data_IF_238553504840
#
_entry.id   IF_238553504840
#
_cell.length_a   1.000
_cell.length_b   1.000
_cell.length_c   1.000
_cell.angle_alpha   90.00
_cell.angle_beta   90.00
_cell.angle_gamma   90.00
#
_symmetry.space_group_name_H-M   'P 1'
#
loop_
_entity.id
_entity.type
_entity.pdbx_description
1 polymer ?
#
# COMPACT_ATOMS: atom_id res chain seq x y z
N UNK A 1 2.78 20.59 10.92
CA UNK A 1 2.03 19.51 10.89
C UNK A 1 2.28 18.47 10.44
N UNK A 2 2.87 17.69 11.11
CA UNK A 2 3.14 16.17 11.21
C UNK A 2 1.65 15.51 10.85
N UNK A 3 1.52 14.42 9.98
CA UNK A 3 0.37 14.05 8.96
C UNK A 3 -1.12 14.34 10.11
N UNK A 4 -1.71 14.88 8.65
CA UNK A 4 -3.39 15.23 9.82
C UNK A 4 -3.67 14.15 10.53
N UNK A 5 -3.51 13.13 10.20
CA UNK A 5 -4.43 11.45 10.84
C UNK A 5 -3.80 10.03 10.75
N UNK A 6 -3.40 9.50 11.33
CA UNK A 6 -3.10 8.16 11.45
C UNK A 6 -3.56 7.37 9.90
N UNK A 7 -4.57 7.55 9.65
CA UNK A 7 -4.78 6.89 8.28
C UNK A 7 -4.05 7.46 7.15
N UNK A 8 -3.49 8.46 7.07
CA UNK A 8 -2.23 9.23 6.64
C UNK A 8 -1.12 8.76 6.47
N UNK A 9 -0.64 8.22 7.62
CA UNK A 9 0.73 7.95 8.49
C UNK A 9 1.14 6.52 7.31
N UNK A 10 -0.21 5.48 7.52
CA UNK A 10 -0.02 4.59 6.50
C UNK A 10 -0.55 4.57 5.05
N UNK A 11 -1.23 5.90 4.58
CA UNK A 11 -0.97 5.90 3.24
C UNK A 11 0.19 6.35 2.55
N UNK A 12 0.59 7.52 3.19
CA UNK A 12 2.23 8.09 2.76
C UNK A 12 3.10 6.53 2.89
N UNK A 13 3.56 5.63 4.26
CA UNK A 13 4.52 4.48 4.10
C UNK A 13 3.67 3.74 2.93
N UNK A 14 2.76 3.46 2.48
CA UNK A 14 2.44 2.40 1.18
C UNK A 14 2.38 3.35 0.02
N UNK A 15 1.97 4.31 0.15
CA UNK A 15 1.74 4.62 -1.32
C UNK A 15 2.69 6.08 -1.67
N UNK A 16 2.91 6.64 -0.85
CA UNK A 16 3.95 7.66 -0.75
C UNK A 16 3.54 9.58 -0.86
N UNK A 17 2.07 8.60 -0.63
CA UNK A 17 0.60 10.01 -0.40
C UNK A 17 -0.19 10.10 0.56
N UNK A 18 -0.46 11.32 0.76
CA UNK A 18 -1.47 11.33 1.55
C UNK A 18 -3.05 11.28 0.83
N UNK A 19 -4.14 11.28 1.63
CA UNK A 19 -5.51 10.70 0.99
C UNK A 19 -6.19 12.21 -0.12
N UNK A 20 -5.49 13.56 0.49
CA UNK A 20 -5.65 14.99 -0.05
C UNK A 20 -4.76 14.78 -1.14
N UNK A 21 -3.72 14.66 -1.36
CA UNK A 21 -2.45 14.65 -2.36
C UNK A 21 -3.21 13.66 -3.63
N UNK A 22 -3.75 12.34 -2.89
CA UNK A 22 -4.04 11.65 -3.73
C UNK A 22 -5.54 12.39 -4.72
N UNK A 23 -6.12 12.70 -3.74
CA UNK A 23 -7.50 12.86 -4.25
C UNK A 23 -7.39 14.16 -5.39
N UNK A 24 -6.28 15.50 -4.58
CA UNK A 24 -5.79 16.41 -5.59
C UNK A 24 -5.36 15.97 -7.25
N UNK A 25 -4.84 14.83 -7.29
CA UNK A 25 -4.08 14.05 -8.27
C UNK A 25 -5.07 13.43 -9.19
N UNK A 26 -6.10 12.77 -8.37
CA UNK A 26 -7.00 12.24 -9.52
C UNK A 26 -8.41 12.60 -9.34
N UNK A 27 -8.90 13.82 -9.36
CA UNK A 27 -10.31 14.66 -9.10
C UNK A 27 -11.44 13.57 -9.48
N UNK A 28 -11.52 13.08 -10.80
CA UNK A 28 -12.48 12.61 -11.41
C UNK A 28 -12.50 10.90 -10.86
N UNK A 29 -11.37 10.11 -9.80
CA UNK A 29 -11.21 8.78 -9.58
C UNK A 29 -12.72 8.70 -8.38
N UNK A 30 -13.55 7.43 -8.80
CA UNK A 30 -14.52 7.36 -8.00
C UNK A 30 -13.77 7.04 -6.52
N UNK A 31 -14.30 6.85 -5.59
CA UNK A 31 -13.45 6.51 -4.12
C UNK A 31 -12.58 7.27 -3.73
N UNK A 32 -12.06 6.46 -2.70
CA UNK A 32 -10.55 7.03 -2.12
C UNK A 32 -9.60 6.07 -2.80
N UNK A 33 -8.41 6.04 -2.48
CA UNK A 33 -6.74 5.75 -3.28
C UNK A 33 -6.99 4.41 -2.78
N UNK A 34 -7.52 3.62 -1.52
CA UNK A 34 -7.54 2.34 -1.07
C UNK A 34 -8.46 1.61 -2.32
N UNK A 35 -9.23 2.35 -2.34
CA UNK A 35 -10.30 1.44 -3.13
C UNK A 35 -9.28 1.02 -4.62
N UNK A 36 -8.76 1.67 -5.11
CA UNK A 36 -7.74 1.13 -6.18
C UNK A 36 -6.58 0.57 -6.01
N UNK A 37 -6.47 -0.10 -4.68
CA UNK A 37 -5.04 -0.58 -4.29
C UNK A 37 -5.61 -2.38 -4.59
N UNK A 38 -4.12 -2.80 -5.10
CA UNK A 38 -4.21 -4.57 -5.43
C UNK A 38 -4.44 -4.71 -4.31
N UNK A 39 -4.50 -6.85 -4.39
CA UNK A 39 -4.71 -7.50 -3.45
C UNK A 39 -3.44 -7.44 -2.58
N UNK A 40 -2.04 -7.43 -3.07
CA UNK A 40 -1.18 -7.38 -2.32
C UNK A 40 -0.94 -6.39 -1.48
N UNK A 41 -1.27 -5.08 -1.87
CA UNK A 41 -1.06 -3.61 -1.13
C UNK A 41 -2.37 -3.95 0.00
N UNK A 42 -3.56 -4.39 -0.39
CA UNK A 42 -4.37 -4.22 0.78
C UNK A 42 -3.78 -5.34 1.80
N UNK A 43 -3.25 -6.26 1.51
CA UNK A 43 -2.69 -7.19 2.52
C UNK A 43 -1.45 -6.66 3.30
N UNK A 44 -0.66 -6.01 2.61
CA UNK A 44 0.51 -4.86 3.32
C UNK A 44 -0.45 -3.94 4.43
N UNK A 45 -1.30 -2.82 3.80
CA UNK A 45 -1.96 -2.01 4.47
C UNK A 45 -2.77 -2.88 6.05
N UNK A 46 -3.71 -4.06 6.04
CA UNK A 46 -3.89 -4.49 6.86
C UNK A 46 -2.60 -4.94 7.62
N UNK A 47 -1.58 -5.72 7.74
CA UNK A 47 -0.46 -5.69 8.30
C UNK A 47 0.08 -4.13 9.07
N UNK A 48 0.02 -3.35 8.58
CA UNK A 48 0.71 -1.86 8.66
C UNK A 48 0.02 -1.06 9.66
N UNK A 49 -1.52 -1.47 9.72
CA UNK A 49 -2.40 -1.14 10.50
C UNK A 49 -2.33 -1.86 11.78
N UNK A 50 -2.04 -2.80 12.28
CA UNK A 50 -1.79 -3.90 13.33
C UNK A 50 -0.37 -3.24 13.83
N UNK A 51 1.02 -3.01 12.97
CA UNK A 51 1.26 -2.88 13.38
C UNK A 51 2.01 -1.40 13.87
N UNK A 52 1.28 0.12 13.48
CA UNK A 52 1.05 0.81 13.53
C UNK A 52 0.49 0.96 15.08
N UNK A 53 -0.36 0.60 15.35
CA UNK A 53 -1.06 0.25 16.58
C UNK A 53 -0.23 -0.12 17.58
N UNK A 54 1.00 -1.29 17.25
CA UNK A 54 1.15 -1.43 18.32
C UNK A 54 2.50 -0.16 18.78
N UNK A 55 3.39 0.27 18.04
CA UNK A 55 3.93 1.52 18.11
C UNK A 55 3.51 2.43 18.41
N UNK A 56 2.40 3.10 18.29
CA UNK A 56 1.08 3.82 19.30
C UNK A 56 1.14 3.10 20.52
N UNK A 57 1.23 2.40 21.03
CA UNK A 57 0.77 1.75 22.78
C UNK A 57 1.71 1.81 23.24
N UNK A 58 2.97 1.73 22.22
CA UNK A 58 4.91 1.60 22.53
C UNK A 58 4.92 3.25 23.18
N UNK A 59 4.38 4.34 22.38
CA UNK A 59 4.54 5.65 22.55
C UNK A 59 6.09 6.11 21.55
N UNK A 60 5.63 5.44 20.45
CA UNK A 60 6.61 5.61 19.58
C UNK A 60 5.94 7.02 18.52
N UNK A 61 7.03 8.06 18.56
CA UNK A 61 6.67 9.45 17.47
C UNK A 61 6.04 8.79 16.09
N UNK A 62 5.17 9.80 15.27
CA UNK A 62 5.08 9.12 14.50
C UNK A 62 5.72 9.42 12.76
N UNK A 63 7.08 10.03 13.15
CA UNK A 63 7.98 9.96 12.15
C UNK A 63 8.69 8.82 11.98
N UNK A 64 9.44 8.30 13.49
CA UNK A 64 10.05 7.43 13.54
C UNK A 64 8.73 5.91 12.68
N UNK A 65 7.50 5.95 13.28
CA UNK A 65 6.67 4.68 12.99
C UNK A 65 6.80 4.65 11.32
N UNK A 66 6.38 6.00 11.01
CA UNK A 66 6.01 5.99 9.53
C UNK A 66 7.53 5.52 8.54
N UNK A 67 8.76 6.30 8.91
CA UNK A 67 10.11 5.38 8.47
C UNK A 67 10.08 3.81 8.83
N UNK A 68 9.50 2.90 10.31
CA UNK A 68 9.36 1.88 10.28
C UNK A 68 8.23 1.15 8.93
N UNK A 69 7.08 1.95 9.16
CA UNK A 69 6.47 0.97 8.53
C UNK A 69 6.61 1.40 7.11
N UNK A 70 7.07 2.03 6.20
CA UNK A 70 7.59 2.32 5.21
C UNK A 70 8.45 1.10 4.64
N UNK A 71 9.64 0.30 5.52
CA UNK A 71 10.54 -0.67 5.11
C UNK A 71 10.07 -1.84 5.38
N UNK A 72 8.33 -1.27 6.30
CA UNK A 72 7.83 -2.94 6.03
C UNK A 72 6.93 -3.27 5.15
N UNK A 73 6.85 -2.23 4.20
CA UNK A 73 5.96 -2.25 3.12
C UNK A 73 6.63 -2.24 2.01
N UNK A 74 7.71 -1.77 1.85
CA UNK A 74 8.25 -1.85 0.71
C UNK A 74 9.09 -4.09 0.84
N UNK A 75 9.45 -4.22 1.86
CA UNK A 75 9.89 -5.76 2.48
C UNK A 75 8.64 -6.41 2.20
N UNK A 76 7.73 -6.15 2.43
CA UNK A 76 5.81 -6.96 2.42
C UNK A 76 5.49 -7.01 1.09
N UNK A 77 5.83 -6.03 0.32
CA UNK A 77 5.75 -6.21 -0.99
C UNK A 77 6.53 -6.83 -2.10
N UNK A 78 7.97 -6.53 -1.48
CA UNK A 78 8.93 -7.49 -2.37
C UNK A 78 8.74 -9.18 -2.21
N UNK A 79 8.59 -9.14 -0.90
CA UNK A 79 8.07 -10.86 -0.93
C UNK A 79 7.16 -11.30 -1.12
N UNK A 80 5.61 -10.98 -1.44
CA UNK A 80 5.06 -10.90 -2.08
C UNK A 80 4.80 -11.09 -3.53
N UNK A 81 5.37 -10.37 -4.15
CA UNK A 81 5.73 -10.59 -5.29
C UNK A 81 6.17 -11.47 -5.93
N UNK A 82 7.66 -11.50 -4.88
CA UNK A 82 8.61 -12.50 -5.71
C UNK A 82 7.90 -13.98 -5.27
N UNK A 83 6.90 -14.16 -4.47
CA UNK A 83 6.00 -15.58 -4.08
C UNK A 83 4.81 -15.64 -4.87
N UNK A 84 4.11 -14.72 -5.56
CA UNK A 84 3.35 -14.56 -6.67
C UNK A 84 4.00 -14.77 -7.60
N UNK A 85 5.45 -14.39 -8.44
CA UNK A 85 5.96 -14.34 -9.31
C UNK A 85 6.45 -15.97 -8.96
N UNK A 86 6.84 -16.82 -8.43
CA UNK A 86 7.18 -17.76 -8.06
C UNK A 86 5.63 -18.96 -8.18
N UNK A 87 4.57 -18.57 -7.48
CA UNK A 87 3.28 -19.17 -7.88
C UNK A 87 3.19 -18.94 -9.49
N UNK A 88 3.10 -17.97 -10.37
CA UNK A 88 3.46 -18.01 -11.45
C UNK A 88 4.10 -18.68 -12.21
N UNK A 89 5.23 -18.67 -12.15
CA UNK A 89 5.84 -20.00 -12.37
C UNK A 89 5.68 -21.49 -12.39
N UNK A 90 5.28 -21.76 -11.26
CA UNK A 90 4.98 -22.94 -11.19
C UNK A 90 3.19 -23.54 -11.56
N UNK A 91 2.69 -22.38 -11.60
CA UNK A 91 1.46 -22.27 -12.63
C UNK A 91 1.16 -22.05 -14.29
N UNK A 92 2.59 -22.72 -14.55
CA UNK A 92 2.70 -22.21 -15.90
C UNK A 92 1.87 -22.73 -17.50
N UNK A 93 0.40 -22.75 -16.85
CA UNK A 93 -0.68 -23.14 -17.91
C UNK A 93 -1.89 -22.58 -17.35
N UNK A 94 -2.09 -21.26 -17.78
CA UNK A 94 -2.46 -20.16 -18.15
C UNK A 94 -2.46 -19.57 -18.70
N UNK A 95 -2.91 -18.61 -20.04
CA UNK A 95 -2.71 -17.90 -20.83
C UNK A 95 -2.86 -16.39 -20.72
N UNK A 96 -2.86 -15.87 -22.07
CA UNK A 96 -2.78 -14.19 -21.70
C UNK A 96 -3.77 -13.95 -22.05
N UNK A 97 -4.49 -13.45 -21.01
CA UNK A 97 -5.72 -12.18 -20.77
C UNK A 97 -6.19 -11.44 -19.62
N UNK A 98 -6.00 -10.35 -20.00
CA UNK A 98 -6.96 -8.91 -19.03
C UNK A 98 -5.58 -8.17 -18.54
N UNK A 99 -5.08 -7.25 -19.27
CA UNK A 99 -4.76 -5.92 -19.72
C UNK A 99 -5.59 -4.97 -20.15
N UNK A 100 -5.52 -4.15 -19.27
CA UNK A 100 -6.86 -3.16 -20.00
C UNK A 100 -6.45 -2.46 -20.79
N UNK A 101 -6.69 -2.00 -22.21
CA UNK A 101 -6.31 -1.26 -23.01
C UNK A 101 -5.43 -0.22 -23.05
N UNK A 102 -4.76 0.57 -23.62
CA UNK A 102 -4.17 1.87 -23.62
C UNK A 102 -5.44 2.83 -23.76
N UNK A 103 -5.08 3.52 -23.02
CA UNK A 103 -5.78 5.15 -23.31
C UNK A 103 -4.63 6.10 -24.14
N UNK A 104 -5.80 6.52 -25.14
CA UNK A 104 -4.63 6.95 -26.19
C UNK A 104 -3.48 8.33 -25.86
#
# INVERSE_FOLDING_TARGET
MVYAEEADVLNVALFGRTAAEWRKRYPRAPGNMRDHANIYQLIVLSNLESYNAEMVKRGLDQRCRLEALNRAAREQLSLLISSGAAEGLESGRMGPEHGLPPVS
#
